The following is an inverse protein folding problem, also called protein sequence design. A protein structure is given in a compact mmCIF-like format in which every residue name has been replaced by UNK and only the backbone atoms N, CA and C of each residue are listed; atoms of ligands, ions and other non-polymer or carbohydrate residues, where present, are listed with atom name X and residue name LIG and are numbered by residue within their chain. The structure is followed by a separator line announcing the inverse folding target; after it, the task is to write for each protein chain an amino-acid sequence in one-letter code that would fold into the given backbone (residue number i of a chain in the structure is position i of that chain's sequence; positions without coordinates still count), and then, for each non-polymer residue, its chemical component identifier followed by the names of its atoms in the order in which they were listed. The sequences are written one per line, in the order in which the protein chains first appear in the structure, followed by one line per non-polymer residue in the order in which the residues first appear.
data_IF_853449754704
#
_entry.id   IF_853449754704
#
_cell.length_a   1.000
_cell.length_b   1.000
_cell.length_c   1.000
_cell.angle_alpha   90.00
_cell.angle_beta   90.00
_cell.angle_gamma   90.00
#
_symmetry.space_group_name_H-M   'P 1'
#
loop_
_entity.id
_entity.type
_entity.pdbx_description
1 polymer ?
#
# COMPACT_ATOMS: atom_id res chain seq x y z
N UNK A 1 15.65 6.13 15.99
CA UNK A 1 17.14 6.01 15.92
C UNK A 1 18.42 6.48 16.63
N UNK A 2 18.00 7.91 16.52
CA UNK A 2 18.84 8.89 16.86
C UNK A 2 19.13 8.81 18.37
N UNK A 3 17.86 8.10 19.16
CA UNK A 3 17.82 8.18 20.68
C UNK A 3 18.17 6.71 21.00
N UNK A 4 18.81 6.06 20.30
CA UNK A 4 19.02 4.47 19.89
C UNK A 4 20.92 4.03 19.79
N UNK A 5 21.44 5.28 19.09
CA UNK A 5 22.75 5.49 18.66
C UNK A 5 23.14 4.98 17.55
N UNK A 6 21.77 4.98 17.02
CA UNK A 6 21.71 4.45 14.96
C UNK A 6 22.08 5.83 14.24
N UNK A 7 23.91 5.56 13.84
CA UNK A 7 23.82 6.90 12.81
C UNK A 7 23.51 6.57 11.73
N UNK A 8 23.32 4.93 11.09
CA UNK A 8 23.31 4.72 9.56
C UNK A 8 22.28 3.53 9.61
N UNK A 9 21.01 3.13 9.29
CA UNK A 9 19.83 2.26 9.32
C UNK A 9 18.80 1.96 7.59
N UNK A 10 18.71 0.60 7.94
CA UNK A 10 18.17 0.51 6.70
C UNK A 10 16.50 0.77 6.92
N UNK A 11 15.83 1.01 6.10
CA UNK A 11 14.25 1.16 6.02
C UNK A 11 13.36 -0.47 5.40
N UNK A 12 12.83 -0.31 6.23
CA UNK A 12 11.35 -1.64 5.70
C UNK A 12 10.37 -1.28 5.85
N UNK A 13 9.76 -1.10 4.60
CA UNK A 13 8.02 -0.98 5.09
C UNK A 13 7.34 0.14 6.14
N UNK A 14 7.54 1.26 6.22
CA UNK A 14 6.70 1.83 6.63
C UNK A 14 5.53 2.74 6.09
N UNK A 15 4.88 2.07 5.08
CA UNK A 15 4.17 2.84 4.53
C UNK A 15 5.14 3.48 3.36
N UNK A 16 4.21 3.75 1.53
CA UNK A 16 5.73 4.80 0.78
C UNK A 16 5.78 6.07 1.18
N UNK A 17 4.26 6.93 2.00
CA UNK A 17 4.57 8.22 2.26
C UNK A 17 5.75 8.44 3.08
N UNK A 18 5.63 7.61 4.35
CA UNK A 18 6.35 7.78 5.75
C UNK A 18 7.83 7.82 4.92
N UNK A 19 8.48 6.35 4.38
CA UNK A 19 9.53 5.72 3.86
C UNK A 19 10.26 6.76 2.64
N UNK A 20 9.18 6.98 1.71
CA UNK A 20 9.77 8.14 1.22
C UNK A 20 10.59 9.57 1.83
N UNK A 21 9.55 10.24 2.74
CA UNK A 21 9.54 11.10 3.17
C UNK A 21 11.00 11.10 4.35
N UNK A 22 11.26 9.72 4.69
CA UNK A 22 12.55 9.95 5.56
C UNK A 22 13.75 9.54 4.59
N UNK A 23 13.64 8.59 3.35
CA UNK A 23 14.25 9.12 2.47
C UNK A 23 15.06 10.36 2.53
N UNK A 24 14.25 11.63 1.61
CA UNK A 24 13.95 12.55 0.72
C UNK A 24 15.19 13.50 2.57
N UNK A 25 14.87 13.27 3.93
CA UNK A 25 14.90 14.20 5.22
C UNK A 25 16.29 13.61 6.02
N UNK A 26 16.28 12.40 5.51
CA UNK A 26 18.02 11.43 6.12
C UNK A 26 18.67 10.43 5.08
N UNK A 27 18.52 11.26 3.91
CA UNK A 27 19.28 10.51 3.06
C UNK A 27 20.29 10.39 3.52
N UNK A 28 21.47 10.97 4.14
CA UNK A 28 23.16 10.64 4.89
C UNK A 28 23.08 9.29 6.06
N UNK A 29 21.90 9.13 6.31
CA UNK A 29 21.73 7.94 7.65
C UNK A 29 20.49 6.61 7.05
N UNK A 30 20.61 6.89 5.65
CA UNK A 30 19.47 5.49 5.24
C UNK A 30 20.69 4.96 4.45
N UNK A 31 20.58 4.03 4.75
CA UNK A 31 21.79 2.94 3.63
C UNK A 31 20.98 2.57 2.39
N UNK A 32 19.90 2.15 2.70
CA UNK A 32 18.71 1.30 1.78
C UNK A 32 17.16 1.47 2.22
N UNK A 33 16.05 1.57 1.15
CA UNK A 33 14.75 1.50 1.61
C UNK A 33 14.52 0.52 0.88
N UNK A 34 13.59 -0.51 1.79
CA UNK A 34 13.36 -1.67 0.97
C UNK A 34 11.52 -1.30 1.14
N UNK A 35 11.13 -1.17 0.26
CA UNK A 35 9.65 -1.15 -0.27
C UNK A 35 8.71 -2.12 -0.21
N UNK A 36 8.02 -2.87 -0.07
CA UNK A 36 6.99 -4.05 -0.28
C UNK A 36 5.29 -3.14 -0.76
N UNK A 37 5.36 -1.79 -1.09
CA UNK A 37 3.85 -1.40 -1.21
C UNK A 37 4.75 0.03 -2.28
N UNK A 38 4.72 -0.09 -3.42
CA UNK A 38 5.52 0.92 -3.88
C UNK A 38 4.32 0.97 -5.66
N UNK A 39 3.42 2.17 -5.56
CA UNK A 39 2.68 2.47 -6.20
C UNK A 39 3.12 3.11 -7.62
N UNK A 40 2.93 3.14 -8.96
CA UNK A 40 3.48 3.66 -9.67
C UNK A 40 2.40 4.03 -10.96
N UNK A 41 1.75 5.25 -10.96
CA UNK A 41 1.00 5.90 -11.98
C UNK A 41 1.18 5.83 -13.28
N UNK A 42 0.77 4.67 -14.10
CA UNK A 42 0.95 5.09 -15.05
C UNK A 42 1.02 6.66 -15.87
N UNK A 43 1.60 7.19 -16.47
CA UNK A 43 1.72 7.98 -17.27
C UNK A 43 0.92 7.75 -18.51
N UNK A 44 0.92 8.83 -20.05
CA UNK A 44 0.49 9.01 -20.81
C UNK A 44 1.31 8.24 -21.81
N UNK A 45 2.53 8.33 -21.64
CA UNK A 45 3.42 7.40 -22.59
C UNK A 45 3.22 5.63 -22.54
N UNK A 46 2.83 5.71 -21.00
CA UNK A 46 2.84 3.85 -20.73
C UNK A 46 1.51 3.23 -21.14
N UNK A 47 0.06 4.51 -21.47
CA UNK A 47 -0.80 4.20 -21.95
C UNK A 47 -1.13 4.49 -22.95
N UNK A 48 -0.12 4.70 -23.91
CA UNK A 48 0.15 5.11 -25.50
C UNK A 48 0.63 3.56 -25.80
N UNK A 49 1.60 3.03 -25.22
CA UNK A 49 2.15 1.52 -25.17
C UNK A 49 1.08 0.72 -24.89
N UNK A 50 0.54 0.67 -24.63
CA UNK A 50 -0.43 -0.39 -23.55
C UNK A 50 -2.03 -0.11 -24.85
N UNK A 51 -2.40 0.98 -25.38
CA UNK A 51 -3.30 0.99 -26.10
C UNK A 51 -2.78 0.60 -27.61
N UNK A 52 -1.38 0.62 -27.71
CA UNK A 52 -0.56 0.17 -28.77
C UNK A 52 -0.25 -1.81 -28.84
N UNK A 53 -0.52 -1.89 -27.43
CA UNK A 53 0.46 -3.43 -27.69
C UNK A 53 1.86 -3.39 -27.30
N UNK A 54 2.55 -2.04 -26.82
CA UNK A 54 3.74 -2.38 -26.86
C UNK A 54 4.18 -2.33 -25.43
N UNK A 55 3.50 -2.95 -24.35
CA UNK A 55 3.86 -3.11 -22.61
C UNK A 55 4.16 -4.78 -23.17
N UNK A 56 5.04 -4.65 -21.89
CA UNK A 56 4.98 -6.02 -21.17
C UNK A 56 4.46 -7.09 -21.08
N UNK A 57 4.00 -8.29 -20.55
CA UNK A 57 3.01 -8.99 -19.98
C UNK A 57 2.97 -8.25 -18.95
N UNK A 58 3.42 -7.83 -17.40
CA UNK A 58 3.27 -7.20 -16.37
C UNK A 58 2.65 -5.93 -16.05
N UNK A 59 3.10 -5.34 -17.57
CA UNK A 59 2.93 -3.91 -17.31
C UNK A 59 1.21 -3.73 -17.69
N UNK A 60 0.76 -4.96 -18.82
CA UNK A 60 -0.25 -4.80 -19.43
C UNK A 60 -1.77 -5.48 -18.72
N UNK A 61 -1.11 -6.71 -17.54
CA UNK A 61 -1.51 -6.97 -16.36
C UNK A 61 -1.87 -6.19 -14.84
N UNK A 62 -0.85 -5.13 -14.84
CA UNK A 62 -0.70 -4.31 -13.82
C UNK A 62 -1.77 -2.66 -14.37
N UNK A 63 -1.51 -2.31 -15.20
CA UNK A 63 -2.21 -0.96 -15.95
C UNK A 63 -3.31 -0.92 -15.45
N UNK A 64 -4.57 -2.12 -15.75
CA UNK A 64 -5.64 -1.91 -15.63
C UNK A 64 -6.24 -2.29 -14.27
N UNK A 65 -5.31 -3.34 -13.52
CA UNK A 65 -5.61 -3.31 -11.86
C UNK A 65 -5.20 -2.09 -11.75
N UNK A 66 -4.34 -1.46 -11.34
CA UNK A 66 -4.43 -0.20 -10.72
C UNK A 66 -5.53 0.64 -11.08
N UNK A 67 -5.58 1.26 -12.28
CA UNK A 67 -6.62 1.95 -12.79
C UNK A 67 -8.05 1.78 -12.21
N UNK A 68 -8.63 0.48 -12.16
CA UNK A 68 -9.74 -0.57 -11.34
C UNK A 68 -9.35 -0.23 -9.84
N UNK A 69 -8.36 -0.20 -9.19
CA UNK A 69 -8.61 0.41 -7.66
C UNK A 69 -8.45 1.85 -7.49
N UNK A 70 -8.30 2.86 -8.61
CA UNK A 70 -8.18 4.04 -7.87
C UNK A 70 -9.74 4.17 -9.20
N UNK A 71 -10.17 3.97 -9.29
CA UNK A 71 -11.54 4.28 -9.96
C UNK A 71 -13.19 3.78 -9.05
N UNK A 72 -12.67 2.49 -7.85
CA UNK A 72 -13.72 1.79 -7.56
C UNK A 72 -13.20 0.97 -6.09
N UNK A 73 -12.07 1.82 -5.82
CA UNK A 73 -11.16 0.62 -4.38
C UNK A 73 -10.86 1.95 -3.55
N UNK A 74 -10.85 3.20 -3.77
CA UNK A 74 -9.71 4.30 -3.76
C UNK A 74 -11.02 4.54 -2.49
N UNK A 75 -12.29 4.64 -2.16
CA UNK A 75 -13.12 5.85 -1.66
C UNK A 75 -12.82 5.45 -0.07
N UNK A 76 -12.34 4.71 0.39
CA UNK A 76 -11.73 4.76 1.99
C UNK A 76 -11.25 5.98 2.33
N UNK A 77 -9.64 5.95 1.04
CA UNK A 77 -8.76 7.18 1.34
C UNK A 77 -9.16 8.37 0.82
N UNK A 78 -10.15 8.16 0.28
CA UNK A 78 -10.90 9.54 -0.46
C UNK A 78 -11.59 10.34 0.98
N UNK A 79 -12.34 9.60 1.45
CA UNK A 79 -13.58 9.55 3.11
C UNK A 79 -12.24 10.35 3.82
N UNK A 80 -11.47 9.46 3.92
CA UNK A 80 -10.37 9.82 5.01
C UNK A 80 -10.13 10.69 4.90
N UNK A 81 -9.50 11.61 3.67
CA UNK A 81 -8.28 12.71 3.02
C UNK A 81 -9.16 14.50 3.49
N UNK A 82 -10.48 13.86 2.91
CA UNK A 82 -11.09 14.90 3.23
C UNK A 82 -11.81 15.17 4.62
N UNK A 83 -12.71 14.26 4.87
CA UNK A 83 -13.26 13.96 6.43
C UNK A 83 -12.94 13.33 7.57
N UNK A 84 -11.66 13.23 7.87
CA UNK A 84 -11.18 12.07 8.90
C UNK A 84 -11.78 12.45 10.15
N UNK A 85 -12.38 13.71 10.28
CA UNK A 85 -12.90 13.81 11.85
C UNK A 85 -14.07 12.94 11.74
N UNK A 86 -15.04 13.67 10.83
CA UNK A 86 -16.47 13.31 10.31
C UNK A 86 -16.60 11.29 10.57
N UNK A 87 -16.12 10.66 9.48
CA UNK A 87 -15.64 9.53 9.57
C UNK A 87 -15.32 8.42 10.76
N UNK A 88 -14.19 9.55 11.74
CA UNK A 88 -13.91 9.30 12.70
C UNK A 88 -15.00 8.84 13.78
N UNK A 89 -16.23 9.97 13.87
CA UNK A 89 -17.22 9.62 15.00
C UNK A 89 -18.21 8.50 14.91
N UNK A 90 -18.66 8.35 13.50
CA UNK A 90 -19.34 7.44 13.11
C UNK A 90 -18.55 6.33 13.18
N UNK A 91 -17.08 5.85 12.85
CA UNK A 91 -17.03 4.50 13.43
C UNK A 91 -16.54 4.07 14.93
N UNK A 92 -16.15 5.51 16.03
CA UNK A 92 -15.83 5.18 16.74
C UNK A 92 -17.39 4.99 17.78
N UNK A 93 -18.67 5.43 17.41
CA UNK A 93 -20.17 4.69 17.80
C UNK A 93 -20.38 3.46 17.84
N UNK A 94 -20.05 2.88 16.82
CA UNK A 94 -19.60 1.47 16.43
C UNK A 94 -18.80 0.58 15.97
N UNK A 95 -18.56 0.04 17.28
CA UNK A 95 -17.41 -1.18 16.99
C UNK A 95 -17.57 -2.56 16.17
N UNK A 96 -19.13 -2.63 15.96
CA UNK A 96 -19.50 -3.61 14.96
C UNK A 96 -19.04 -2.90 13.57
N UNK A 97 -19.41 -1.81 13.09
CA UNK A 97 -19.45 -1.31 12.26
C UNK A 97 -17.84 -0.65 11.90
N UNK A 98 -16.68 -0.77 12.60
CA UNK A 98 -15.64 -0.11 12.71
C UNK A 98 -14.80 -1.88 12.34
N UNK A 99 -15.63 -2.89 12.78
CA UNK A 99 -14.90 -3.92 12.63
C UNK A 99 -15.29 -3.88 11.23
N UNK A 100 -16.59 -4.23 10.46
CA UNK A 100 -17.14 -4.17 9.28
C UNK A 100 -16.16 -3.00 8.34
N UNK A 101 -16.05 -2.19 8.48
CA UNK A 101 -15.13 -1.27 8.01
C UNK A 101 -13.68 -1.96 7.55
N UNK A 102 -12.94 -2.42 9.17
CA UNK A 102 -11.86 -3.06 8.62
C UNK A 102 -11.52 -4.17 8.20
N UNK A 103 -12.97 -4.91 7.99
CA UNK A 103 -12.92 -6.24 7.15
C UNK A 103 -12.73 -6.29 5.68
N UNK A 104 -13.78 -5.56 5.78
CA UNK A 104 -13.78 -4.55 4.39
C UNK A 104 -12.21 -4.55 3.53
N UNK A 105 -12.04 -3.25 4.13
CA UNK A 105 -9.88 -3.43 3.95
C UNK A 105 -9.04 -4.48 3.68
N UNK A 106 -9.23 -5.06 4.66
CA UNK A 106 -8.40 -6.21 4.73
C UNK A 106 -8.64 -7.31 3.73
N UNK A 107 -10.08 -7.73 3.17
CA UNK A 107 -10.77 -8.25 3.00
C UNK A 107 -9.93 -7.86 0.87
N UNK A 108 -9.83 -6.34 0.67
CA UNK A 108 -9.92 -5.97 -0.36
C UNK A 108 -8.37 -5.72 -0.89
N UNK A 109 -7.53 -5.67 0.46
CA UNK A 109 -6.26 -5.41 0.61
C UNK A 109 -4.73 -6.85 0.78
N UNK A 110 -5.26 -7.75 1.02
CA UNK A 110 -4.56 -8.28 2.03
C UNK A 110 -5.03 -10.15 1.26
N UNK A 111 -3.93 -10.63 1.16
CA UNK A 111 -4.30 -12.69 0.44
C UNK A 111 -4.19 -13.33 2.02
N UNK A 112 -4.21 -12.49 3.42
CA UNK A 112 -4.08 -13.35 4.09
C UNK A 112 -5.44 -13.60 4.85
N UNK A 113 -5.43 -14.91 5.16
CA UNK A 113 -6.65 -15.83 5.50
C UNK A 113 -7.15 -15.11 7.09
N UNK A 114 -7.72 -13.87 7.41
CA UNK A 114 -7.21 -13.73 8.63
C UNK A 114 -9.19 -14.74 9.60
N UNK A 115 -8.39 -15.17 10.84
CA UNK A 115 -9.34 -15.77 12.06
C UNK A 115 -10.22 -14.36 12.22
N UNK A 116 -11.88 -15.09 12.88
CA UNK A 116 -12.32 -13.84 13.31
C UNK A 116 -12.01 -13.32 14.55
N UNK A 117 -10.79 -14.19 14.96
CA UNK A 117 -10.11 -13.54 16.44
C UNK A 117 -9.02 -12.57 15.98
N UNK A 118 -8.34 -13.05 14.92
CA UNK A 118 -7.29 -11.95 14.33
C UNK A 118 -7.73 -10.77 13.85
N UNK A 119 -9.25 -10.92 12.85
CA UNK A 119 -9.82 -9.78 13.05
C UNK A 119 -10.29 -9.14 14.37
N UNK A 120 -10.75 -9.09 15.14
CA UNK A 120 -11.32 -8.61 15.88
C UNK A 120 -10.55 -8.22 16.78
N UNK A 121 -9.47 -9.00 17.28
CA UNK A 121 -8.21 -8.57 17.79
C UNK A 121 -7.62 -7.14 17.37
N UNK A 122 -7.20 -7.24 16.03
CA UNK A 122 -6.48 -5.94 14.67
C UNK A 122 -8.25 -4.69 15.28
N UNK A 123 -8.86 -4.84 15.13
CA UNK A 123 -10.27 -3.89 15.28
C UNK A 123 -9.87 -3.18 16.54
N UNK A 124 -10.18 -4.17 17.65
CA UNK A 124 -9.71 -3.86 19.01
C UNK A 124 -8.94 -2.40 19.18
N UNK A 125 -7.71 -3.28 18.69
CA UNK A 125 -6.38 -2.50 18.91
C UNK A 125 -6.34 -1.27 18.40
N UNK A 126 -6.84 -1.18 17.42
CA UNK A 126 -6.90 0.73 16.55
C UNK A 126 -8.42 1.44 17.05
N UNK A 127 -9.41 0.50 17.11
CA UNK A 127 -10.65 0.82 17.93
C UNK A 127 -10.22 1.92 19.73
N UNK A 128 -9.94 1.16 20.15
CA UNK A 128 -9.26 2.11 21.62
C UNK A 128 -9.20 2.97 22.06
N UNK A 129 -7.58 3.21 21.44
CA UNK A 129 -7.34 4.77 21.44
C UNK A 129 -7.49 5.35 20.82
N UNK A 130 -8.92 5.00 19.98
CA UNK A 130 -9.78 6.12 18.84
C UNK A 130 -9.32 6.02 17.98
N UNK A 131 -10.45 6.35 16.61
CA UNK A 131 -10.22 5.86 15.03
C UNK A 131 -9.88 7.14 14.43
N UNK A 132 -9.56 8.42 14.64
CA UNK A 132 -9.38 9.56 13.90
C UNK A 132 -7.80 9.16 14.36
N UNK A 133 -7.24 9.45 15.09
CA UNK A 133 -5.35 9.24 15.16
C UNK A 133 -5.00 8.76 13.87
N UNK A 134 -5.87 7.02 13.97
CA UNK A 134 -5.36 6.61 12.82
C UNK A 134 -5.54 6.26 11.18
N UNK A 135 -6.63 7.80 10.74
CA UNK A 135 -6.65 8.10 9.76
C UNK A 135 -6.54 9.13 9.46
N UNK A 136 -6.38 10.67 10.44
CA UNK A 136 -6.12 11.98 10.15
C UNK A 136 -4.44 12.09 9.23
N UNK A 137 -3.63 11.05 8.96
CA UNK A 137 -2.71 11.16 7.90
C UNK A 137 -2.90 11.04 6.60
N UNK A 138 -4.29 10.74 6.44
CA UNK A 138 -4.75 10.70 5.22
C UNK A 138 -5.19 12.00 4.94
N UNK A 139 -5.03 13.00 5.68
CA UNK A 139 -5.50 14.57 5.48
C UNK A 139 -4.51 15.47 5.00
N UNK A 140 -3.61 14.90 5.72
CA UNK A 140 -1.72 15.41 5.76
C UNK A 140 -1.10 14.90 4.69
N UNK A 141 -1.04 13.58 4.19
CA UNK A 141 -0.29 13.08 3.79
C UNK A 141 -0.64 12.62 1.80
N UNK A 142 -2.25 12.55 2.40
CA UNK A 142 -3.27 12.08 0.59
C UNK A 142 -3.41 13.47 -0.06
N UNK A 143 -2.40 13.77 -1.19
CA UNK A 143 -2.21 14.98 -1.94
C UNK A 143 -2.04 14.46 -3.10
N UNK A 144 -2.51 14.55 -4.75
CA UNK A 144 -2.33 13.91 -5.75
C UNK A 144 -0.52 13.35 -6.31
N UNK A 145 0.39 14.52 -5.58
CA UNK A 145 1.73 14.29 -5.55
C UNK A 145 2.31 13.13 -5.16
N UNK A 146 1.63 12.71 -4.25
CA UNK A 146 2.14 11.92 -2.85
C UNK A 146 3.02 10.13 -3.58
N UNK A 147 2.62 10.11 -4.39
CA UNK A 147 3.68 8.75 -4.99
C UNK A 147 5.12 9.36 -5.69
N UNK A 148 5.13 10.41 -5.93
CA UNK A 148 6.25 11.39 -6.62
C UNK A 148 7.58 11.79 -5.54
N UNK A 149 8.52 11.43 -5.14
CA UNK A 149 9.58 11.71 -4.23
C UNK A 149 9.89 13.02 -5.02
N UNK A 150 9.49 13.93 -4.14
CA UNK A 150 9.86 15.59 -3.58
C UNK A 150 11.40 16.09 -4.67
N UNK A 151 12.15 15.21 -4.36
CA UNK A 151 13.34 15.24 -5.44
C UNK A 151 14.10 14.26 -5.22
N UNK A 152 14.68 13.74 -6.69
CA UNK A 152 15.79 12.18 -6.51
C UNK A 152 16.49 12.29 -5.22
N UNK A 153 16.42 11.04 -4.79
CA UNK A 153 17.21 10.46 -3.61
C UNK A 153 18.01 9.61 -4.31
N UNK A 154 19.67 9.31 -3.77
CA UNK A 154 21.00 8.99 -3.99
C UNK A 154 20.85 7.06 -3.08
N UNK A 155 20.00 7.38 -2.43
CA UNK A 155 19.87 6.07 -1.45
C UNK A 155 18.88 5.27 -2.52
N UNK A 156 19.38 4.05 -2.23
CA UNK A 156 19.13 2.19 -3.40
C UNK A 156 17.70 2.40 -3.02
N UNK A 157 17.17 1.99 -3.71
CA UNK A 157 15.23 1.31 -3.07
C UNK A 157 15.13 0.13 -4.03
N UNK A 158 14.87 -0.89 -3.44
CA UNK A 158 14.64 -2.03 -3.65
C UNK A 158 12.94 -1.95 -3.30
N UNK A 159 12.12 -2.36 -4.63
CA UNK A 159 10.49 -2.57 -4.46
C UNK A 159 10.22 -4.14 -4.86
N UNK A 160 9.50 -4.38 -4.03
CA UNK A 160 8.96 -5.83 -3.93
C UNK A 160 7.46 -5.71 -4.61
N UNK A 161 6.97 -5.75 -5.13
CA UNK A 161 5.15 -5.94 -5.54
C UNK A 161 4.98 -7.42 -5.51
N UNK A 162 3.87 -7.41 -5.21
CA UNK A 162 3.46 -8.77 -5.03
C UNK A 162 1.86 -8.93 -5.68
N UNK A 163 1.26 -9.73 -6.12
CA UNK A 163 -0.01 -10.39 -6.68
C UNK A 163 -0.85 -11.04 -5.76
N UNK A 164 -2.13 -10.64 -5.61
CA UNK A 164 -2.66 -11.50 -5.17
C UNK A 164 -2.86 -13.10 -5.72
N UNK A 165 -2.59 -13.87 -4.52
CA UNK A 165 -2.94 -15.36 -5.11
C UNK A 165 -3.76 -16.26 -5.60
N UNK A 166 -4.01 -16.93 -6.79
CA UNK A 166 -5.23 -17.88 -6.74
C UNK A 166 -6.00 -18.54 -6.34
N UNK A 167 -6.75 -17.61 -5.55
CA UNK A 167 -7.65 -18.27 -4.42
C UNK A 167 -8.63 -17.87 -4.51
N UNK A 168 -9.69 -18.67 -4.35
CA UNK A 168 -11.21 -18.03 -4.85
C UNK A 168 -11.73 -17.39 -3.70
N UNK A 169 -11.46 -17.39 -2.78
CA UNK A 169 -11.56 -16.45 -1.74
C UNK A 169 -11.29 -15.28 -1.60
N UNK A 170 -10.34 -14.56 -1.68
CA UNK A 170 -9.98 -13.62 -2.36
C UNK A 170 -10.15 -12.49 -3.14
N UNK A 171 -10.12 -10.99 -3.02
CA UNK A 171 -11.00 -10.51 -3.91
C UNK A 171 -10.82 -9.47 -5.16
N UNK A 172 -11.59 -9.13 -5.50
CA UNK A 172 -11.80 -8.12 -6.85
C UNK A 172 -11.30 -8.77 -8.06
N UNK A 173 -11.16 -9.54 -9.25
CA UNK A 173 -10.54 -10.07 -10.32
C UNK A 173 -10.14 -8.77 -10.81
N UNK A 174 -10.26 -7.81 -10.72
CA UNK A 174 -10.40 -6.46 -11.53
C UNK A 174 -8.99 -5.53 -10.72
N UNK A 175 -8.71 -6.05 -9.92
CA UNK A 175 -7.49 -5.39 -9.26
C UNK A 175 -6.15 -6.66 -8.94
N UNK A 176 -6.07 -7.80 -9.28
CA UNK A 176 -5.41 -8.77 -9.16
C UNK A 176 -4.39 -8.67 -9.04
N UNK A 177 -3.45 -7.84 -10.28
CA UNK A 177 -2.51 -7.24 -9.99
C UNK A 177 -2.18 -5.66 -10.07
N UNK A 178 -2.69 -5.23 -9.06
CA UNK A 178 -2.52 -4.24 -8.13
C UNK A 178 -1.55 -4.58 -7.04
N UNK A 179 -0.80 -3.71 -6.34
CA UNK A 179 0.45 -4.39 -5.16
C UNK A 179 -0.28 -4.80 -3.70
N UNK A 180 -0.19 -5.34 -2.89
CA UNK A 180 -0.65 -6.26 -1.87
C UNK A 180 -0.01 -6.56 -1.00
N UNK A 181 -0.68 -6.34 0.30
CA UNK A 181 0.29 -6.89 1.51
C UNK A 181 0.49 -8.41 2.11
N UNK A 182 0.69 -9.08 1.61
CA UNK A 182 1.09 -10.67 1.61
C UNK A 182 1.51 -11.43 2.57
N UNK A 183 0.54 -12.17 3.24
CA UNK A 183 1.21 -12.92 4.06
C UNK A 183 2.58 -13.80 4.28
N UNK A 184 3.28 -13.43 4.99
CA UNK A 184 4.31 -13.88 5.27
C UNK A 184 4.58 -15.60 5.02
N UNK A 185 4.00 -16.01 4.80
CA UNK A 185 4.33 -17.90 4.52
C UNK A 185 4.76 -17.68 3.38
N UNK A 186 5.99 -17.95 3.38
CA UNK A 186 7.36 -18.25 1.77
C UNK A 186 7.30 -19.85 2.52
N UNK A 187 7.25 -20.54 2.87
CA UNK A 187 6.76 -22.19 2.80
C UNK A 187 6.00 -23.05 2.22
N UNK A 188 4.56 -22.27 1.98
CA UNK A 188 3.31 -23.12 1.24
C UNK A 188 3.68 -23.64 -0.49
N UNK A 189 2.86 -24.19 -0.86
CA UNK A 189 2.84 -24.45 -1.98
C UNK A 189 3.37 -23.37 -3.25
N UNK A 190 2.50 -22.53 -2.84
CA UNK A 190 2.80 -21.32 -3.81
C UNK A 190 2.80 -20.06 -3.38
N UNK A 191 4.46 -19.71 -3.31
CA UNK A 191 4.82 -18.56 -2.18
C UNK A 191 4.07 -16.80 -3.23
N UNK A 192 3.80 -15.97 -2.87
CA UNK A 192 4.01 -14.53 -3.25
C UNK A 192 4.85 -14.29 -4.40
N UNK A 193 4.42 -14.60 -5.19
CA UNK A 193 5.65 -13.68 -6.92
C UNK A 193 5.83 -12.76 -6.69
N UNK A 194 6.59 -11.93 -6.62
CA UNK A 194 7.50 -10.85 -6.27
C UNK A 194 7.64 -10.17 -7.97
N UNK A 195 6.77 -9.68 -8.46
CA UNK A 195 6.29 -9.54 -9.75
C UNK A 195 8.07 -8.00 -10.51
N UNK A 196 8.55 -7.26 -10.07
CA UNK A 196 9.25 -6.66 -9.81
C UNK A 196 10.61 -7.02 -11.28
N UNK A 197 10.81 -6.59 -12.32
CA UNK A 197 11.99 -7.11 -13.15
C UNK A 197 12.50 -5.37 -12.72
N UNK A 198 13.41 -5.09 -12.59
CA UNK A 198 14.73 -3.73 -12.45
C UNK A 198 13.87 -2.26 -13.76
N UNK A 199 13.35 -3.11 -14.59
CA UNK A 199 12.44 -2.33 -15.60
C UNK A 199 11.63 -1.08 -15.29
N UNK A 200 10.44 -1.07 -14.33
CA UNK A 200 9.78 -0.44 -14.02
C UNK A 200 10.12 0.75 -12.78
N UNK A 201 11.49 0.44 -12.15
CA UNK A 201 11.77 1.77 -11.37
C UNK A 201 13.37 2.43 -11.59
N UNK A 202 13.27 2.09 -13.26
CA UNK A 202 14.64 2.92 -13.65
C UNK A 202 14.26 3.84 -14.45
N UNK A 203 12.96 4.94 -13.94
CA UNK A 203 13.07 5.97 -14.97
C UNK A 203 12.77 6.72 -13.86
#
# INVERSE_FOLDING_TARGET
MEQLGYEKFALYNLGTFIGLTMVNMYENRITHHFSDFLYVTPNENDLTRYAANQTTQEESEYIPSVQAFFSQHSAYAAIRSSYPLSIAYALNDSPVGFLAWMYHLVYNGSDIAYTEKNLIRKAFLLYNPGIYGNIRSYKELFDNLIFVPAKRSSVPISALQFKLRDDPMFAYPEIRYFDFVVSWDFTGSNPPKCIVSPSILSR
#
